data_IF_743268976953
#
_entry.id   IF_743268976953
#
_cell.length_a   1.000
_cell.length_b   1.000
_cell.length_c   1.000
_cell.angle_alpha   90.00
_cell.angle_beta   90.00
_cell.angle_gamma   90.00
#
_symmetry.space_group_name_H-M   'P 1'
#
loop_
_entity.id
_entity.type
_entity.pdbx_description
1 polymer ?
#
# COMPACT_ATOMS: atom_id res chain seq x y z
N UNK A 1 -26.95 5.23 4.07
CA UNK A 1 -26.70 5.97 5.27
C UNK A 1 -26.41 7.48 4.90
N UNK A 2 -25.17 7.68 4.46
CA UNK A 2 -24.74 8.84 4.18
C UNK A 2 -25.96 9.62 3.70
N UNK A 3 -26.70 8.98 2.47
CA UNK A 3 -27.49 9.96 1.52
C UNK A 3 -29.14 10.25 2.38
N UNK A 4 -29.04 8.99 3.49
CA UNK A 4 -30.34 9.86 4.56
C UNK A 4 -30.05 10.55 5.51
N UNK A 5 -28.73 10.56 5.06
CA UNK A 5 -28.43 12.13 6.31
C UNK A 5 -28.14 13.41 5.70
N UNK A 6 -27.70 13.09 4.74
CA UNK A 6 -27.52 14.54 3.38
C UNK A 6 -29.17 15.07 3.05
N UNK A 7 -30.31 13.85 3.37
CA UNK A 7 -31.76 14.39 2.75
C UNK A 7 -32.25 14.79 4.24
N UNK A 8 -31.71 14.64 5.58
CA UNK A 8 -32.16 15.90 6.94
C UNK A 8 -33.27 14.48 7.31
N UNK A 9 -33.34 13.35 6.67
CA UNK A 9 -34.42 12.30 7.53
C UNK A 9 -33.67 11.39 8.62
N UNK A 10 -32.95 11.70 9.23
CA UNK A 10 -32.18 10.89 10.42
C UNK A 10 -31.55 11.83 11.40
N UNK A 11 -31.76 12.22 12.70
CA UNK A 11 -31.50 12.98 13.45
C UNK A 11 -30.21 12.08 13.91
N UNK A 12 -30.24 11.06 14.01
CA UNK A 12 -28.70 10.54 14.70
C UNK A 12 -28.96 9.00 14.32
N UNK A 13 -27.61 8.89 13.75
CA UNK A 13 -27.31 7.26 13.19
C UNK A 13 -25.70 6.99 14.32
N UNK A 14 -25.77 5.43 14.30
CA UNK A 14 -24.45 4.77 14.49
C UNK A 14 -24.00 4.06 13.31
N UNK A 15 -22.86 4.38 12.61
CA UNK A 15 -22.10 3.90 11.29
C UNK A 15 -21.20 2.88 12.35
N UNK A 16 -21.58 1.67 11.71
CA UNK A 16 -19.93 0.77 12.21
C UNK A 16 -19.58 0.00 11.19
N UNK A 17 -18.28 -0.22 11.47
CA UNK A 17 -17.67 -0.81 10.47
C UNK A 17 -16.06 -0.50 10.34
N UNK A 18 -15.05 0.02 9.39
CA UNK A 18 -13.80 0.59 9.08
C UNK A 18 -14.00 1.33 8.08
N UNK A 19 -14.41 1.59 8.02
CA UNK A 19 -15.39 2.38 6.49
C UNK A 19 -13.96 2.84 5.28
N UNK A 20 -13.28 1.48 5.08
CA UNK A 20 -11.92 1.56 3.92
C UNK A 20 -12.40 1.91 2.55
N UNK A 21 -12.48 3.20 2.50
CA UNK A 21 -12.85 3.37 1.14
C UNK A 21 -13.25 5.15 1.00
N UNK A 22 -12.08 5.61 0.06
CA UNK A 22 -12.21 7.24 -0.51
C UNK A 22 -13.79 7.58 -0.21
N UNK A 23 -14.53 6.76 -1.05
CA UNK A 23 -16.09 6.87 -1.00
C UNK A 23 -16.61 7.91 0.15
N UNK A 24 -16.36 7.59 1.49
CA UNK A 24 -16.56 8.01 3.02
C UNK A 24 -16.34 9.50 3.21
N UNK A 25 -15.52 10.03 2.58
CA UNK A 25 -14.84 11.17 2.90
C UNK A 25 -14.25 11.67 1.45
N UNK A 26 -14.99 11.29 0.13
CA UNK A 26 -14.39 11.85 -0.94
C UNK A 26 -14.38 13.20 -0.97
N UNK A 27 -15.57 14.39 -0.78
CA UNK A 27 -15.97 15.22 -0.53
C UNK A 27 -14.92 16.37 0.48
N UNK A 28 -14.51 15.44 1.42
CA UNK A 28 -13.60 16.18 2.34
C UNK A 28 -11.65 15.85 1.54
N UNK A 29 -11.56 15.02 0.88
CA UNK A 29 -10.15 14.40 0.16
C UNK A 29 -9.11 15.88 0.65
N UNK A 30 -9.71 17.06 -0.04
CA UNK A 30 -8.29 17.90 -0.05
C UNK A 30 -7.79 18.03 1.41
N UNK A 31 -8.78 18.56 1.98
CA UNK A 31 -8.62 18.37 4.17
C UNK A 31 -8.18 17.92 5.02
N UNK A 32 -8.24 16.27 4.29
CA UNK A 32 -7.91 14.81 4.69
C UNK A 32 -6.50 15.00 4.50
N UNK A 33 -6.49 15.64 3.41
CA UNK A 33 -4.92 15.23 3.00
C UNK A 33 -4.03 16.05 3.71
N UNK A 34 -4.41 17.76 3.91
CA UNK A 34 -3.81 18.35 4.07
C UNK A 34 -3.38 18.31 6.07
N UNK A 35 -4.54 18.22 7.03
CA UNK A 35 -4.43 17.26 8.10
C UNK A 35 -3.93 15.73 8.51
N UNK A 36 -3.79 15.03 7.34
CA UNK A 36 -3.07 13.97 7.91
C UNK A 36 -1.77 13.86 7.14
N UNK A 37 -1.08 15.22 6.38
CA UNK A 37 0.33 14.82 6.01
C UNK A 37 1.25 15.29 6.90
N UNK A 38 2.25 14.35 6.74
CA UNK A 38 3.24 15.07 7.69
C UNK A 38 3.34 16.46 7.47
N UNK A 39 3.42 17.01 9.01
CA UNK A 39 3.58 18.39 9.49
C UNK A 39 5.00 19.08 9.32
N UNK A 40 6.05 18.10 9.22
CA UNK A 40 7.52 18.08 9.17
C UNK A 40 8.38 17.46 7.93
N UNK A 41 8.78 17.51 7.05
CA UNK A 41 9.23 16.56 5.81
C UNK A 41 10.30 15.67 6.73
N UNK A 42 9.78 14.36 6.65
CA UNK A 42 10.92 13.42 7.10
C UNK A 42 12.69 14.25 6.71
N UNK A 43 13.42 13.76 7.65
CA UNK A 43 14.78 13.99 7.38
C UNK A 43 15.80 13.14 7.21
N UNK A 44 17.42 13.05 7.35
CA UNK A 44 18.48 12.43 7.54
C UNK A 44 18.45 11.58 6.35
N UNK A 45 19.33 10.42 6.14
CA UNK A 45 20.10 9.94 5.35
C UNK A 45 19.36 9.60 4.35
N UNK A 46 17.85 8.27 4.96
CA UNK A 46 17.19 7.63 3.91
C UNK A 46 16.26 8.77 3.44
N UNK A 47 15.71 10.67 3.68
CA UNK A 47 14.59 11.16 2.82
C UNK A 47 15.94 11.78 1.75
N UNK A 48 16.85 11.77 2.21
CA UNK A 48 18.19 12.61 0.96
C UNK A 48 18.39 11.13 0.06
N UNK A 49 18.53 9.88 -0.13
CA UNK A 49 18.32 8.90 -0.67
C UNK A 49 17.17 8.78 -1.18
N UNK A 50 15.59 9.05 -1.10
CA UNK A 50 14.68 9.23 -1.61
C UNK A 50 14.23 10.10 -2.62
N UNK A 51 14.82 11.35 -1.82
CA UNK A 51 14.31 12.39 -2.86
C UNK A 51 15.52 12.60 -4.07
N UNK A 52 16.58 12.14 -3.89
CA UNK A 52 17.84 11.88 -4.88
C UNK A 52 17.80 10.62 -5.69
N UNK A 53 16.49 10.13 -5.65
CA UNK A 53 16.28 8.66 -6.86
C UNK A 53 15.40 9.54 -7.79
N UNK A 54 15.65 9.04 -9.29
CA UNK A 54 15.10 9.54 -10.12
C UNK A 54 14.03 9.03 -10.21
N UNK A 55 13.64 7.78 -9.92
CA UNK A 55 12.07 6.98 -9.86
C UNK A 55 12.25 6.77 -8.38
N UNK A 56 11.61 7.00 -7.37
CA UNK A 56 11.98 6.10 -5.90
C UNK A 56 10.42 5.81 -5.83
N UNK A 57 10.68 4.42 -5.42
CA UNK A 57 9.58 3.24 -5.20
C UNK A 57 9.18 3.12 -4.27
N UNK A 58 8.22 3.17 -3.02
CA UNK A 58 7.94 2.23 -2.12
C UNK A 58 7.81 0.92 -2.31
N UNK A 59 8.39 0.33 -1.34
CA UNK A 59 7.89 -0.96 -1.43
C UNK A 59 7.66 -1.60 0.44
N UNK A 60 5.88 -1.76 0.32
CA UNK A 60 5.58 -2.01 1.39
C UNK A 60 5.35 -3.74 1.91
N UNK A 61 5.96 -4.60 2.80
CA UNK A 61 5.60 -5.93 3.02
C UNK A 61 5.03 -5.71 4.33
N UNK A 62 3.48 -6.39 4.38
CA UNK A 62 3.23 -6.69 5.90
C UNK A 62 3.32 -8.21 6.01
N UNK A 63 3.81 -8.42 6.89
CA UNK A 63 3.97 -9.84 7.59
C UNK A 63 3.57 -10.14 8.69
N UNK A 64 4.26 -9.44 9.72
CA UNK A 64 3.77 -9.61 11.21
C UNK A 64 2.67 -10.52 11.35
N UNK A 65 1.33 -9.84 11.95
CA UNK A 65 0.46 -11.04 12.41
C UNK A 65 -0.25 -11.34 11.02
N UNK A 66 -0.03 -10.65 9.60
CA UNK A 66 -0.54 -11.40 8.71
C UNK A 66 -0.51 -13.31 8.40
N UNK A 67 1.01 -13.35 9.04
CA UNK A 67 0.94 -14.86 9.17
C UNK A 67 0.77 -15.90 9.89
N UNK A 68 0.14 -15.35 11.11
CA UNK A 68 -0.99 -15.96 11.79
C UNK A 68 -1.79 -16.85 11.24
N UNK A 69 -1.96 -18.16 12.00
CA UNK A 69 -3.04 -19.01 11.41
C UNK A 69 -4.95 -18.09 11.01
N UNK A 70 -5.00 -17.59 12.26
CA UNK A 70 -6.26 -16.78 12.44
C UNK A 70 -6.42 -15.68 11.52
N UNK A 71 -5.24 -15.46 10.54
CA UNK A 71 -5.38 -14.54 9.74
C UNK A 71 -5.42 -14.76 8.30
N UNK A 72 -5.40 -16.24 7.77
CA UNK A 72 -5.23 -16.84 6.65
C UNK A 72 -5.92 -16.06 5.43
N UNK A 73 -7.01 -15.13 5.71
CA UNK A 73 -7.61 -14.37 4.55
C UNK A 73 -6.75 -13.07 4.25
N UNK A 74 -5.77 -13.09 5.24
CA UNK A 74 -4.64 -11.88 4.98
C UNK A 74 -3.41 -12.15 4.11
N UNK A 75 -3.42 -13.44 3.65
CA UNK A 75 -2.11 -13.40 3.46
C UNK A 75 -2.33 -13.95 1.84
N UNK A 76 -2.46 -12.81 1.38
CA UNK A 76 -2.53 -12.71 -0.21
C UNK A 76 -1.02 -11.94 -1.11
N UNK A 77 -0.72 -11.55 -0.28
CA UNK A 77 0.65 -10.95 -0.95
C UNK A 77 1.85 -11.98 -0.56
N UNK A 78 2.16 -13.15 -1.77
CA UNK A 78 3.37 -13.39 -1.58
C UNK A 78 4.52 -13.48 -2.37
N UNK A 79 5.59 -13.54 -1.89
CA UNK A 79 7.44 -13.56 -2.97
C UNK A 79 6.68 -13.28 -4.20
N UNK A 80 6.25 -14.01 -4.43
CA UNK A 80 5.72 -14.32 -6.35
C UNK A 80 4.44 -12.81 -6.33
N UNK A 81 3.77 -12.41 -6.16
CA UNK A 81 3.52 -11.09 -6.05
C UNK A 81 4.21 -9.85 -6.35
N UNK A 82 5.23 -9.85 -5.21
CA UNK A 82 6.10 -8.83 -5.28
C UNK A 82 7.05 -9.24 -6.25
N UNK A 83 7.90 -10.05 -6.46
CA UNK A 83 8.38 -10.54 -8.01
C UNK A 83 7.85 -9.69 -9.43
N UNK A 84 6.27 -9.82 -9.26
CA UNK A 84 5.85 -9.80 -10.26
C UNK A 84 5.76 -8.02 -10.21
N UNK A 85 5.30 -7.51 -9.34
CA UNK A 85 5.03 -6.16 -8.74
C UNK A 85 5.55 -5.55 -9.44
N UNK A 86 7.48 -5.64 -8.96
CA UNK A 86 9.21 -5.19 -9.12
C UNK A 86 9.06 -5.32 -10.40
N UNK A 87 8.72 -6.34 -11.12
CA UNK A 87 9.69 -6.38 -12.43
C UNK A 87 8.46 -5.47 -13.54
N UNK A 88 6.91 -5.30 -13.52
CA UNK A 88 6.26 -4.79 -13.40
C UNK A 88 6.67 -3.06 -13.43
N UNK A 89 7.40 -2.65 -12.20
CA UNK A 89 8.10 -1.44 -12.14
C UNK A 89 9.27 -1.53 -12.73
N UNK A 90 10.48 -2.28 -12.81
CA UNK A 90 11.51 -2.01 -13.95
C UNK A 90 11.30 -1.92 -15.40
N UNK A 91 10.10 -2.57 -15.94
CA UNK A 91 9.89 -2.78 -17.11
C UNK A 91 9.00 -1.07 -17.32
N UNK A 92 8.30 -0.80 -16.42
CA UNK A 92 7.49 0.85 -16.84
C UNK A 92 9.19 2.21 -16.13
N UNK A 93 9.90 1.50 -14.91
CA UNK A 93 10.86 2.55 -14.80
C UNK A 93 12.10 1.85 -14.31
N UNK A 94 13.67 1.83 -15.82
CA UNK A 94 14.29 1.01 -15.51
C UNK A 94 15.73 1.50 -14.94
N UNK A 95 14.94 3.37 -14.28
CA UNK A 95 15.83 3.62 -13.26
C UNK A 95 15.27 4.08 -12.12
N UNK A 96 14.19 3.05 -11.91
CA UNK A 96 13.85 2.93 -10.41
C UNK A 96 14.84 2.69 -9.16
N UNK A 97 14.56 3.10 -8.06
CA UNK A 97 15.25 2.79 -6.78
C UNK A 97 14.03 2.63 -6.12
N UNK A 98 14.36 1.16 -5.32
CA UNK A 98 13.55 0.78 -4.33
C UNK A 98 13.65 1.08 -2.72
N UNK A 99 13.09 1.51 -2.32
CA UNK A 99 12.68 2.24 -0.77
C UNK A 99 11.63 0.97 0.27
N UNK A 100 12.34 -0.08 0.74
CA UNK A 100 11.48 -0.97 1.23
C UNK A 100 11.35 -1.01 2.43
N UNK A 101 10.29 -0.89 3.02
CA UNK A 101 9.41 -1.03 4.27
C UNK A 101 8.70 -2.19 4.86
N UNK A 102 8.86 -3.13 5.92
CA UNK A 102 8.33 -3.91 6.19
C UNK A 102 8.60 -3.97 8.00
N UNK A 103 7.21 -4.64 8.45
CA UNK A 103 7.56 -5.05 10.14
C UNK A 103 8.11 -6.19 10.25
N UNK A 104 8.70 -7.19 9.17
CA UNK A 104 10.02 -7.91 9.37
C UNK A 104 10.89 -7.95 7.54
N UNK A 105 12.11 -6.68 8.21
CA UNK A 105 12.98 -6.34 7.30
C UNK A 105 13.91 -7.35 6.78
N UNK A 106 14.05 -8.01 7.55
CA UNK A 106 15.28 -9.05 7.55
C UNK A 106 14.49 -9.98 6.64
N UNK A 107 13.43 -10.74 6.61
CA UNK A 107 12.83 -11.51 5.82
C UNK A 107 13.01 -11.04 4.47
N UNK A 108 12.51 -9.58 3.93
CA UNK A 108 12.33 -9.07 3.39
C UNK A 108 13.32 -8.81 2.18
N UNK A 109 14.57 -8.31 3.10
CA UNK A 109 15.85 -8.43 2.64
C UNK A 109 16.13 -9.68 1.88
N UNK A 110 15.94 -10.79 2.90
CA UNK A 110 16.02 -12.15 1.95
C UNK A 110 15.26 -12.41 0.89
N UNK A 111 14.12 -12.38 0.57
CA UNK A 111 12.92 -13.29 0.04
C UNK A 111 12.40 -11.82 -1.28
N UNK A 112 12.66 -10.65 -1.22
CA UNK A 112 12.09 -10.01 -2.07
C UNK A 112 13.06 -9.74 -3.53
N UNK A 113 12.63 -10.51 -4.73
CA UNK A 113 13.44 -10.23 -5.70
C UNK A 113 13.01 -8.39 -6.75
N UNK A 114 14.44 -7.90 -6.46
CA UNK A 114 14.21 -6.67 -6.31
C UNK A 114 14.16 -6.18 -8.39
N UNK A 115 14.65 -7.72 -9.27
CA UNK A 115 14.61 -7.35 -10.56
C UNK A 115 15.80 -6.82 -10.88
N UNK A 116 16.80 -6.33 -10.03
CA UNK A 116 18.17 -5.81 -10.19
C UNK A 116 18.22 -4.44 -10.37
N UNK A 117 16.74 -4.02 -9.49
CA UNK A 117 16.79 -2.56 -9.02
C UNK A 117 17.42 -2.18 -8.01
N UNK A 118 18.21 -1.24 -7.81
CA UNK A 118 18.78 -0.55 -6.61
C UNK A 118 17.95 -0.67 -5.37
N UNK A 119 18.33 -1.28 -4.59
CA UNK A 119 17.16 -1.53 -3.40
C UNK A 119 17.52 -0.91 -1.72
N UNK A 120 16.96 0.16 -1.17
CA UNK A 120 17.23 0.34 0.51
C UNK A 120 16.48 -0.21 1.59
N UNK A 121 16.83 -1.02 1.72
CA UNK A 121 15.64 -1.55 2.98
C UNK A 121 15.87 -1.29 4.21
N UNK A 122 15.06 -0.46 4.90
CA UNK A 122 14.60 0.83 5.73
C UNK A 122 14.53 -0.28 7.08
N UNK A 123 15.11 -0.13 8.05
CA UNK A 123 14.83 -0.36 8.90
C UNK A 123 13.78 -0.53 9.93
N UNK A 124 13.43 -0.70 10.47
CA UNK A 124 11.70 -0.54 11.50
C UNK A 124 12.18 0.52 12.30
N UNK A 125 11.10 1.81 11.56
CA UNK A 125 11.39 2.96 12.97
C UNK A 125 9.71 3.08 13.62
N UNK A 126 9.25 4.44 14.25
CA UNK A 126 8.30 4.90 14.33
C UNK A 126 7.37 4.82 13.33
N UNK A 127 6.00 4.30 13.32
CA UNK A 127 4.66 3.71 12.18
C UNK A 127 4.79 5.53 11.80
N UNK A 128 4.51 6.49 12.04
CA UNK A 128 4.27 7.71 11.48
C UNK A 128 5.42 8.47 10.75
N UNK A 129 6.68 8.37 11.21
CA UNK A 129 7.90 8.17 10.73
C UNK A 129 7.78 7.46 9.39
N UNK A 130 7.91 6.36 9.08
CA UNK A 130 7.93 5.03 8.12
C UNK A 130 7.22 5.91 7.18
N UNK A 131 6.00 6.07 7.65
CA UNK A 131 4.65 6.93 6.94
C UNK A 131 5.41 8.17 6.18
N UNK A 132 5.51 8.74 6.81
CA UNK A 132 6.23 10.15 5.94
C UNK A 132 7.20 9.65 5.12
N UNK A 133 8.18 8.53 5.10
CA UNK A 133 9.23 8.46 3.92
C UNK A 133 8.86 8.03 3.14
N UNK A 134 7.45 6.94 3.07
CA UNK A 134 6.42 6.58 1.99
C UNK A 134 6.44 7.54 1.47
N UNK A 135 5.26 8.08 2.05
CA UNK A 135 4.96 9.78 0.61
C UNK A 135 5.65 10.42 0.03
N UNK A 136 7.38 10.36 0.80
CA UNK A 136 8.33 11.11 -0.81
C UNK A 136 8.82 10.41 -2.05
N UNK A 137 7.94 9.22 -2.10
CA UNK A 137 8.06 8.36 -3.23
C UNK A 137 7.16 8.39 -4.05
N UNK A 138 7.61 7.80 -5.27
CA UNK A 138 6.38 8.46 -6.74
C UNK A 138 5.64 7.42 -6.99
N UNK A 139 6.66 6.41 -6.96
CA UNK A 139 6.11 4.60 -7.37
C UNK A 139 5.19 3.85 -6.07
N UNK A 140 4.58 2.97 -6.05
CA UNK A 140 3.95 2.28 -4.82
C UNK A 140 3.88 0.75 -5.40
N UNK A 141 4.11 0.00 -4.67
CA UNK A 141 4.23 -1.53 -4.96
C UNK A 141 3.55 -1.78 -3.72
N UNK A 142 2.31 -2.16 -3.03
CA UNK A 142 1.28 -2.20 -2.00
C UNK A 142 1.40 -3.65 -1.59
N UNK A 143 1.46 -3.46 -0.40
CA UNK A 143 0.72 -4.61 0.70
C UNK A 143 -0.75 -4.52 0.46
N UNK A 144 -1.74 -5.50 0.93
CA UNK A 144 -2.91 -5.59 1.19
C UNK A 144 -3.13 -5.24 2.67
N UNK A 145 -2.25 -3.76 2.97
CA UNK A 145 -2.14 -3.09 4.15
C UNK A 145 -2.89 -1.40 4.07
N UNK A 146 -4.20 -1.24 4.94
CA UNK A 146 -4.69 0.36 4.82
C UNK A 146 -3.41 1.08 5.38
N UNK A 147 -1.93 0.70 6.08
CA UNK A 147 -1.04 1.14 6.19
C UNK A 147 -0.37 2.13 4.75
N UNK A 148 -0.14 0.98 4.02
CA UNK A 148 0.59 1.30 2.68
C UNK A 148 -0.36 2.25 1.92
N UNK A 149 -1.85 1.75 2.08
CA UNK A 149 -2.93 2.82 1.66
C UNK A 149 -2.86 4.01 1.61
N UNK A 150 -2.87 4.39 2.73
CA UNK A 150 -2.70 5.56 3.54
C UNK A 150 -1.58 6.14 3.01
N UNK A 151 -0.40 5.47 3.02
CA UNK A 151 1.40 6.27 2.17
C UNK A 151 1.09 6.70 0.82
N UNK A 152 0.62 6.00 0.07
CA UNK A 152 0.08 6.66 -1.33
C UNK A 152 -0.79 7.39 -1.63
N UNK A 153 -1.87 7.23 -0.60
CA UNK A 153 -2.90 8.52 -1.07
C UNK A 153 -2.59 9.57 -0.12
N UNK A 154 -1.55 10.07 0.66
CA UNK A 154 -1.59 11.08 1.16
C UNK A 154 -0.25 11.73 0.51
N UNK A 155 0.34 10.80 -0.37
CA UNK A 155 1.81 11.36 -0.78
C UNK A 155 0.98 12.59 -2.02
N UNK A 156 1.86 13.48 -2.35
CA UNK A 156 1.87 14.97 -2.94
C UNK A 156 2.04 14.68 -4.14
N UNK A 157 2.90 13.29 -4.84
CA UNK A 157 3.65 13.41 -6.51
C UNK A 157 2.17 13.12 -7.35
N UNK A 158 2.05 14.24 -7.49
CA UNK A 158 0.76 14.39 -8.82
C UNK A 158 0.55 12.82 -10.20
N UNK A 159 1.77 12.74 -10.32
CA UNK A 159 1.89 11.46 -11.31
C UNK A 159 2.16 10.60 -10.77
N UNK A 160 2.19 10.04 -9.75
CA UNK A 160 2.20 8.60 -8.75
C UNK A 160 1.96 7.57 -9.62
N UNK A 161 2.19 6.48 -9.70
CA UNK A 161 2.13 5.27 -10.07
C UNK A 161 1.91 3.96 -8.95
N UNK A 162 0.63 2.98 -8.63
CA UNK A 162 0.44 2.25 -7.79
C UNK A 162 0.35 0.95 -8.48
N UNK A 163 1.04 -0.20 -7.97
CA UNK A 163 0.82 -1.64 -8.08
C UNK A 163 0.29 -2.22 -7.15
N UNK A 164 -0.76 -2.70 -6.93
CA UNK A 164 -1.35 -3.09 -5.83
C UNK A 164 -1.99 -4.56 -6.36
N UNK A 165 -2.23 -5.63 -5.17
CA UNK A 165 -2.60 -6.77 -5.51
C UNK A 165 -3.79 -7.31 -5.73
N UNK A 166 -4.44 -7.52 -6.73
CA UNK A 166 -6.01 -8.06 -7.62
C UNK A 166 -7.05 -8.38 -6.65
N UNK A 167 -6.73 -8.44 -5.40
CA UNK A 167 -7.30 -9.19 -3.96
C UNK A 167 -6.58 -8.62 -2.82
N UNK A 168 -7.46 -8.29 -2.30
CA UNK A 168 -7.60 -7.36 -0.95
C UNK A 168 -7.26 -8.26 0.28
N UNK A 169 -8.42 -9.60 -0.17
CA UNK A 169 -8.20 -10.91 1.49
C UNK A 169 -8.41 -11.70 0.41
N UNK A 170 -8.25 -12.98 1.12
CA UNK A 170 -7.91 -14.32 -0.18
C UNK A 170 -9.38 -14.96 -0.91
N UNK A 171 -10.37 -14.51 -0.16
CA UNK A 171 -11.96 -14.69 -1.18
C UNK A 171 -12.52 -13.62 -1.69
N UNK A 172 -12.21 -12.86 -1.57
CA UNK A 172 -12.65 -11.19 -2.21
C UNK A 172 -12.00 -10.77 -3.30
N UNK A 173 -12.82 -10.74 -4.24
CA UNK A 173 -12.11 -10.06 -5.67
C UNK A 173 -12.51 -8.65 -5.82
N UNK A 174 -13.04 -8.42 -5.23
CA UNK A 174 -13.67 -6.52 -5.32
C UNK A 174 -13.91 -6.40 -4.11
N UNK A 175 -12.99 -4.97 -3.68
CA UNK A 175 -13.28 -4.50 -2.11
C UNK A 175 -13.19 -2.61 -3.38
N UNK A 176 -13.98 -2.26 -2.36
CA UNK A 176 -13.84 -0.35 -2.65
C UNK A 176 -12.77 0.61 -2.00
N UNK A 177 -11.50 -0.25 -1.80
CA UNK A 177 -10.23 0.09 -1.35
C UNK A 177 -9.64 0.46 -2.79
N UNK A 178 -9.90 -0.28 -3.87
CA UNK A 178 -9.15 0.39 -4.64
C UNK A 178 -9.40 1.27 -6.08
N UNK A 179 -8.17 2.16 -6.19
CA UNK A 179 -8.67 3.44 -6.72
C UNK A 179 -8.17 3.28 -8.39
N UNK A 180 -9.00 4.58 -8.50
CA UNK A 180 -8.77 4.35 -10.60
C UNK A 180 -7.48 4.59 -10.65
N UNK A 181 -6.76 3.91 -12.01
CA UNK A 181 -5.83 3.74 -12.57
C UNK A 181 -4.43 3.41 -11.65
N UNK A 182 -4.64 2.51 -10.72
CA UNK A 182 -4.01 1.96 -9.81
C UNK A 182 -3.80 -0.13 -10.95
N UNK A 183 -2.46 -0.27 -11.05
CA UNK A 183 -2.07 -1.60 -11.95
C UNK A 183 -2.50 -2.70 -10.93
N UNK A 184 -3.17 -3.64 -11.45
CA UNK A 184 -3.63 -4.84 -10.33
C UNK A 184 -2.73 -5.73 -10.65
N UNK A 185 -1.88 -6.55 -9.93
CA UNK A 185 -0.88 -7.38 -10.29
C UNK A 185 -1.71 -8.67 -9.27
N UNK A 186 -1.66 -9.76 -10.17
CA UNK A 186 -1.83 -10.99 -9.86
C UNK A 186 -1.14 -11.65 -8.07
N UNK A 187 -2.37 -11.70 -7.33
CA UNK A 187 -1.62 -11.93 -5.96
C UNK A 187 -1.52 -13.36 -5.53
N UNK A 188 -2.14 -14.40 -6.05
CA UNK A 188 -1.97 -15.62 -5.88
C UNK A 188 -0.78 -16.31 -6.60
N UNK A 189 -0.27 -17.32 -6.93
CA UNK A 189 0.33 -17.98 -7.57
C UNK A 189 -0.18 -18.50 -8.71
N UNK A 190 0.42 -18.86 -10.07
CA UNK A 190 -0.20 -19.08 -11.20
C UNK A 190 -0.80 -20.86 -10.95
N UNK A 191 -1.23 -21.40 -10.68
CA UNK A 191 -2.02 -23.05 -10.14
C UNK A 191 -2.45 -23.25 -9.26
N UNK A 192 -2.87 -22.69 -7.81
CA UNK A 192 -3.69 -23.47 -7.01
C UNK A 192 -5.26 -22.67 -6.86
N UNK A 193 -5.88 -23.48 -7.60
CA UNK A 193 -7.41 -23.38 -7.07
C UNK A 193 -7.38 -23.61 -6.00
N UNK A 194 -7.64 -22.51 -4.62
CA UNK A 194 -7.95 -23.17 -3.68
C UNK A 194 -9.23 -24.07 -3.68
N UNK A 195 -8.81 -25.48 -3.47
CA UNK A 195 -10.05 -26.09 -3.48
C UNK A 195 -11.72 -25.65 -1.99
N UNK A 196 -12.56 -25.41 -2.72
CA UNK A 196 -13.52 -24.98 -2.13
C UNK A 196 -14.16 -26.00 -1.16
N UNK A 197 -13.71 -25.51 0.34
CA UNK A 197 -14.04 -26.89 1.53
C UNK A 197 -15.72 -26.11 1.42
N UNK A 198 -16.14 -27.18 1.38
CA UNK A 198 -17.91 -27.92 1.55
C UNK A 198 -18.50 -26.81 3.06
#
# INVERSE_FOLDING_TARGET
LLRAARRGHARDFLAWGYFQSERYFADFAPTIKEELRAKAAPAGPYAAQITAAAYPVCVHLRRGDYQKPENAILQVCTPDYYARAVAAVRHEHPDAALFVFSDDIDWAREHLDTAGLPAVFLPRGEAVADLAFMQLCRGFVLSNSTYSWWAQYLAPAPDKQTWAPDKWYAHTKKTALYQDGWQLIKASPSGEAVAAGD
#
